data_IF_261205489485
#
_entry.id   IF_261205489485
#
_cell.length_a   1.000
_cell.length_b   1.000
_cell.length_c   1.000
_cell.angle_alpha   90.00
_cell.angle_beta   90.00
_cell.angle_gamma   90.00
#
_symmetry.space_group_name_H-M   'P 1'
#
loop_
_entity.id
_entity.type
_entity.pdbx_description
1 polymer ?
#
# COMPACT_ATOMS: atom_id res chain seq x y z
N UNK A 1 -14.79 -2.61 -13.05
CA UNK A 1 -14.38 -3.06 -11.55
C UNK A 1 -14.16 -4.45 -12.01
N UNK A 2 -12.98 -5.03 -12.47
CA UNK A 2 -12.82 -6.13 -12.69
C UNK A 2 -12.27 -6.62 -11.28
N UNK A 3 -12.98 -7.64 -11.06
CA UNK A 3 -13.04 -8.90 -10.03
C UNK A 3 -11.59 -9.66 -9.55
N UNK A 4 -11.06 -9.27 -8.08
CA UNK A 4 -9.72 -9.47 -7.86
C UNK A 4 -9.94 -11.15 -7.06
N UNK A 5 -8.93 -11.97 -8.05
CA UNK A 5 -9.74 -13.27 -7.88
C UNK A 5 -8.53 -13.35 -6.72
N UNK A 6 -8.40 -14.84 -6.04
CA UNK A 6 -8.07 -14.89 -4.76
C UNK A 6 -7.25 -16.00 -4.82
N UNK A 7 -6.32 -16.16 -5.91
CA UNK A 7 -5.46 -17.30 -6.57
C UNK A 7 -3.98 -16.31 -5.95
N UNK A 8 -2.88 -16.63 -5.65
CA UNK A 8 -1.42 -16.17 -5.20
C UNK A 8 -0.96 -15.32 -6.50
N UNK A 9 -1.55 -14.85 -8.02
CA UNK A 9 -0.99 -14.27 -8.53
C UNK A 9 -0.63 -12.53 -8.48
N UNK A 10 -1.33 -12.58 -7.01
CA UNK A 10 -1.07 -10.66 -7.03
C UNK A 10 -0.04 -10.67 -6.01
N UNK A 11 0.95 -9.80 -6.31
CA UNK A 11 2.00 -9.58 -5.24
C UNK A 11 1.70 -8.47 -4.46
N UNK A 12 1.23 -8.46 -3.51
CA UNK A 12 0.87 -7.74 -2.21
C UNK A 12 1.82 -6.58 -2.22
N UNK A 13 2.93 -6.48 -2.19
CA UNK A 13 4.30 -5.83 -2.11
C UNK A 13 4.73 -5.15 -3.32
N UNK A 14 4.73 -5.42 -4.56
CA UNK A 14 4.41 -5.05 -5.82
C UNK A 14 3.36 -3.86 -5.83
N UNK A 15 1.90 -4.05 -5.46
CA UNK A 15 1.18 -2.95 -5.48
C UNK A 15 1.78 -1.64 -4.85
N UNK A 16 1.99 -2.50 -3.46
CA UNK A 16 2.41 -1.79 -2.40
C UNK A 16 3.45 -0.63 -2.84
N UNK A 17 4.79 -1.08 -3.91
CA UNK A 17 5.50 -0.24 -4.10
C UNK A 17 5.34 0.35 -5.27
N UNK A 18 4.22 0.03 -6.16
CA UNK A 18 3.61 1.16 -7.43
C UNK A 18 2.38 2.43 -6.51
N UNK A 19 2.31 2.04 -5.12
CA UNK A 19 1.45 3.05 -4.64
C UNK A 19 2.53 3.97 -4.01
N UNK A 20 3.07 3.76 -3.50
CA UNK A 20 4.50 4.61 -2.83
C UNK A 20 4.92 5.19 -3.80
N UNK A 21 5.23 4.45 -4.88
CA UNK A 21 5.91 5.32 -6.05
C UNK A 21 5.34 6.40 -6.98
N UNK A 22 4.05 5.90 -6.87
CA UNK A 22 2.85 7.00 -7.68
C UNK A 22 2.96 8.17 -6.40
N UNK A 23 2.66 7.85 -5.38
CA UNK A 23 2.29 8.68 -4.07
C UNK A 23 3.47 10.25 -4.19
N UNK A 24 4.72 9.35 -3.98
CA UNK A 24 5.88 10.30 -4.15
C UNK A 24 6.25 11.12 -5.44
N UNK A 25 6.27 10.31 -6.48
CA UNK A 25 6.02 10.42 -7.95
C UNK A 25 5.43 12.10 -8.52
N UNK A 26 3.98 12.14 -7.25
CA UNK A 26 3.27 13.00 -7.56
C UNK A 26 3.09 14.19 -6.65
N UNK A 27 4.26 14.66 -5.79
CA UNK A 27 4.94 15.48 -5.02
C UNK A 27 4.00 14.95 -3.56
N UNK A 28 3.48 13.99 -3.26
CA UNK A 28 3.06 13.80 -1.79
C UNK A 28 4.77 13.08 -0.85
N UNK A 29 4.38 13.85 0.17
CA UNK A 29 5.33 13.88 1.74
C UNK A 29 5.41 12.61 1.71
N UNK A 30 6.30 12.36 3.30
CA UNK A 30 6.51 11.57 3.95
C UNK A 30 5.42 10.35 3.96
N UNK A 31 4.52 11.35 4.91
CA UNK A 31 2.60 10.40 5.31
C UNK A 31 1.91 10.28 4.31
N UNK A 32 1.79 11.09 3.45
CA UNK A 32 1.15 10.61 1.70
C UNK A 32 1.49 9.29 1.96
N UNK A 33 2.82 9.38 1.23
CA UNK A 33 3.62 7.75 0.52
C UNK A 33 3.15 6.62 1.50
N UNK A 34 3.48 7.20 2.62
CA UNK A 34 3.35 5.87 3.78
C UNK A 34 1.78 5.54 3.86
N UNK A 35 0.72 6.87 3.99
CA UNK A 35 -0.88 5.98 4.01
C UNK A 35 -1.47 5.61 2.28
N UNK A 36 -0.70 5.47 1.36
CA UNK A 36 -0.65 5.00 0.06
C UNK A 36 -0.47 3.61 0.02
N UNK A 37 0.82 3.39 0.43
CA UNK A 37 1.77 2.12 0.73
C UNK A 37 0.98 0.96 1.84
N UNK A 38 0.43 1.81 2.94
CA UNK A 38 -0.50 0.99 3.75
C UNK A 38 -1.60 0.59 3.10
N UNK A 39 -2.48 1.69 2.82
CA UNK A 39 -3.75 0.98 2.16
C UNK A 39 -3.94 0.29 0.91
N UNK A 40 -2.63 0.15 0.01
CA UNK A 40 -2.43 -0.78 -1.02
C UNK A 40 -2.26 -2.31 0.10
N UNK A 41 -1.44 -1.89 0.75
CA UNK A 41 -0.98 -3.18 1.91
C UNK A 41 -1.84 -3.89 2.29
N UNK A 42 -2.87 -2.60 3.18
CA UNK A 42 -4.16 -3.01 3.80
C UNK A 42 -5.66 -4.28 2.84
N UNK A 43 -5.44 -3.22 1.37
CA UNK A 43 -6.23 -4.17 0.60
C UNK A 43 -6.02 -5.48 0.08
N UNK A 44 -5.05 -5.82 -0.45
CA UNK A 44 -4.42 -7.08 -0.76
C UNK A 44 -3.84 -8.10 0.51
N UNK A 45 -3.49 -7.54 1.47
CA UNK A 45 -2.95 -8.46 2.28
C UNK A 45 -3.90 -9.10 3.96
N UNK A 46 -4.78 -8.14 3.36
CA UNK A 46 -6.35 -8.31 4.06
C UNK A 46 -6.00 -7.79 5.86
N UNK A 47 -5.01 -6.76 5.50
CA UNK A 47 -4.79 -7.14 7.41
C UNK A 47 -5.30 -5.82 7.82
N UNK A 48 -5.66 -5.64 9.23
CA UNK A 48 -6.08 -4.10 9.80
C UNK A 48 -4.76 -3.01 9.43
N UNK A 49 -5.78 -1.61 9.04
CA UNK A 49 -4.78 -0.57 8.26
C UNK A 49 -3.97 0.11 9.22
N UNK A 50 -4.27 0.01 10.80
CA UNK A 50 -3.54 0.42 11.84
C UNK A 50 -2.15 -0.43 11.97
N UNK A 51 -2.40 -1.79 11.62
CA UNK A 51 -1.22 -2.75 11.68
C UNK A 51 -0.21 -2.24 10.40
N UNK A 52 -0.73 -1.95 9.01
CA UNK A 52 -0.55 -2.08 7.55
C UNK A 52 0.57 -0.43 7.83
N UNK A 53 -0.09 0.55 8.33
CA UNK A 53 0.61 1.84 8.87
C UNK A 53 2.61 1.53 9.70
N UNK A 54 2.11 0.76 10.41
CA UNK A 54 2.99 0.54 11.36
C UNK A 54 4.38 -0.91 10.52
N UNK A 55 4.23 -0.92 9.74
CA UNK A 55 5.17 -1.40 8.52
C UNK A 55 6.26 -0.76 7.57
N UNK A 56 5.92 0.62 7.92
CA UNK A 56 6.19 1.79 6.90
C UNK A 56 6.97 2.87 7.55
N UNK A 57 8.24 2.76 7.65
CA UNK A 57 8.94 3.79 8.49
C UNK A 57 8.94 5.30 8.10
N UNK A 58 8.16 6.15 8.97
CA UNK A 58 8.03 7.39 8.61
C UNK A 58 6.18 7.43 8.96
N UNK A 59 5.16 6.30 9.50
CA UNK A 59 3.90 6.70 9.87
C UNK A 59 4.05 7.43 11.21
N UNK A 60 3.21 8.76 10.96
CA UNK A 60 2.78 9.05 12.07
C UNK A 60 2.50 8.62 13.20
#
# INVERSE_FOLDING_TARGET
MADIRHDGLTAPEAYTLDAAIRSWAAGGDTEEVVESAASAYHQYQKCGMNGARKLFWGSP
#
